data_IF_934042972779
#
_entry.id   IF_934042972779
#
_cell.length_a   1.000
_cell.length_b   1.000
_cell.length_c   1.000
_cell.angle_alpha   90.00
_cell.angle_beta   90.00
_cell.angle_gamma   90.00
#
_symmetry.space_group_name_H-M   'P 1'
#
loop_
_entity.id
_entity.type
_entity.pdbx_description
1 polymer ?
#
# COMPACT_ATOMS: atom_id res chain seq x y z
N UNK A 1 8.20 25.09 -0.95
CA UNK A 1 6.66 25.48 -0.41
C UNK A 1 6.10 25.55 -2.11
N UNK A 2 5.45 25.01 -2.62
CA UNK A 2 4.61 24.65 -3.97
C UNK A 2 3.49 23.40 -3.63
N UNK A 3 2.69 24.06 -3.75
CA UNK A 3 0.99 23.25 -4.42
C UNK A 3 0.63 22.34 -2.86
N UNK A 4 0.25 23.01 -1.41
CA UNK A 4 -0.96 22.30 -0.29
C UNK A 4 -2.12 22.22 -0.81
N UNK A 5 -2.69 23.25 -1.87
CA UNK A 5 -3.94 22.92 -2.35
C UNK A 5 -4.70 22.01 -3.83
N UNK A 6 -3.35 22.06 -5.03
CA UNK A 6 -3.88 21.13 -5.79
C UNK A 6 -3.89 19.68 -5.40
N UNK A 7 -2.66 19.42 -4.46
CA UNK A 7 -2.32 18.38 -4.07
C UNK A 7 -2.70 17.63 -2.69
N UNK A 8 -3.61 18.24 -2.35
CA UNK A 8 -4.94 17.95 -0.97
C UNK A 8 -6.31 17.86 -1.86
N UNK A 9 -6.71 18.21 -2.93
CA UNK A 9 -7.56 17.58 -3.64
C UNK A 9 -7.59 16.93 -4.59
N UNK A 10 -6.17 16.18 -5.09
CA UNK A 10 -5.94 14.90 -5.45
C UNK A 10 -6.13 13.96 -5.27
N UNK A 11 -5.42 13.78 -3.79
CA UNK A 11 -4.90 12.86 -3.09
C UNK A 11 -5.91 12.69 -2.01
N UNK A 12 -6.84 12.99 -1.53
CA UNK A 12 -8.16 13.12 -0.71
C UNK A 12 -9.20 12.36 -1.32
N UNK A 13 -9.27 12.49 -2.59
CA UNK A 13 -10.90 11.88 -3.34
C UNK A 13 -10.12 10.76 -4.04
N UNK A 14 -8.98 10.09 -4.34
CA UNK A 14 -8.81 9.08 -5.10
C UNK A 14 -10.05 7.72 -4.83
N UNK A 15 -10.13 7.53 -3.42
CA UNK A 15 -11.08 6.67 -3.66
C UNK A 15 -12.45 6.95 -3.59
N UNK A 16 -12.91 8.32 -3.48
CA UNK A 16 -14.04 8.77 -3.49
C UNK A 16 -14.91 8.47 -5.04
N UNK A 17 -14.24 8.27 -6.13
CA UNK A 17 -15.42 8.01 -7.08
C UNK A 17 -15.61 6.48 -7.30
N UNK A 18 -14.38 5.77 -6.78
CA UNK A 18 -14.91 4.30 -6.50
C UNK A 18 -15.83 3.89 -5.65
N UNK A 19 -16.07 4.85 -4.23
CA UNK A 19 -16.74 4.33 -3.36
C UNK A 19 -18.28 5.18 -3.73
N UNK A 20 -18.47 6.10 -4.17
CA UNK A 20 -19.46 6.34 -4.80
C UNK A 20 -20.50 5.50 -6.15
N UNK A 21 -19.42 4.23 -6.98
CA UNK A 21 -19.89 3.46 -7.51
C UNK A 21 -20.07 2.50 -7.00
N UNK A 22 -19.75 2.28 -5.97
CA UNK A 22 -19.74 0.72 -5.26
C UNK A 22 -21.19 -0.02 -5.39
N UNK A 23 -21.63 -1.60 -5.64
CA UNK A 23 -22.78 -2.01 -5.51
C UNK A 23 -23.69 -1.68 -3.94
N UNK A 24 -24.67 -1.42 -4.14
CA UNK A 24 -25.29 -1.23 -3.25
C UNK A 24 -25.38 -1.81 -1.41
N UNK A 25 -24.67 -3.17 -1.78
CA UNK A 25 -24.70 -4.25 -0.89
C UNK A 25 -23.15 -4.21 -0.62
N UNK A 26 -22.28 -3.26 -0.41
CA UNK A 26 -20.95 -3.43 -0.39
C UNK A 26 -20.89 -1.97 0.80
N UNK A 27 -20.57 -2.30 1.52
CA UNK A 27 -20.01 -0.96 3.01
C UNK A 27 -19.00 -0.64 3.28
N UNK A 28 -18.62 0.40 2.44
CA UNK A 28 -17.77 1.33 2.72
C UNK A 28 -17.76 2.36 3.29
N UNK A 29 -16.27 2.40 4.12
CA UNK A 29 -16.19 3.84 4.61
C UNK A 29 -15.08 4.54 3.78
N UNK A 30 -14.89 5.88 4.06
CA UNK A 30 -13.67 6.85 3.93
C UNK A 30 -13.52 7.73 4.81
N UNK A 31 -12.28 7.67 5.65
CA UNK A 31 -11.89 8.48 6.51
C UNK A 31 -10.38 9.22 5.96
N UNK A 32 -10.16 10.66 5.89
CA UNK A 32 -8.94 10.75 6.02
C UNK A 32 -8.71 10.91 7.65
N UNK A 33 -7.27 11.00 7.61
CA UNK A 33 -6.37 10.71 9.18
C UNK A 33 -5.50 12.54 9.02
N UNK A 34 -5.93 13.31 10.40
CA UNK A 34 -4.93 14.64 10.11
C UNK A 34 -3.45 14.42 10.95
N UNK A 35 -3.03 15.23 10.86
CA UNK A 35 -1.56 15.11 11.48
C UNK A 35 -1.35 16.51 11.92
N UNK A 36 -0.32 16.80 13.07
CA UNK A 36 0.22 17.74 13.22
C UNK A 36 1.11 18.38 12.04
N UNK A 37 1.40 18.21 11.47
CA UNK A 37 1.34 18.50 9.66
C UNK A 37 0.33 18.52 8.68
N UNK A 38 0.70 19.35 7.73
CA UNK A 38 -0.41 19.79 6.83
C UNK A 38 -0.95 18.82 5.64
N UNK A 39 -0.69 18.08 5.39
CA UNK A 39 -0.53 16.39 4.42
C UNK A 39 -1.02 15.37 5.48
N UNK A 40 -2.08 15.08 4.58
CA UNK A 40 -3.25 14.14 5.15
C UNK A 40 -3.52 12.70 4.88
N UNK A 41 -3.25 11.51 5.62
CA UNK A 41 -3.25 10.01 5.25
C UNK A 41 -4.79 9.73 4.49
N UNK A 42 -4.82 9.06 4.06
CA UNK A 42 -6.46 8.79 3.38
C UNK A 42 -6.81 6.87 4.06
N UNK A 43 -7.70 6.33 4.24
CA UNK A 43 -8.07 5.11 4.40
C UNK A 43 -9.42 4.71 4.38
N UNK A 44 -9.33 3.84 3.23
CA UNK A 44 -10.60 3.63 2.87
C UNK A 44 -10.64 1.71 3.37
N UNK A 45 -12.04 1.90 3.85
CA UNK A 45 -12.30 0.79 4.85
C UNK A 45 -13.63 -0.24 3.82
N UNK A 46 -13.76 -1.49 3.66
CA UNK A 46 -14.57 -2.19 3.75
C UNK A 46 -14.92 -2.52 5.03
N UNK A 47 -16.36 -2.36 5.46
CA UNK A 47 -16.99 -2.92 6.37
C UNK A 47 -17.55 -4.25 6.44
N UNK A 48 -17.42 -5.34 7.55
CA UNK A 48 -17.41 -6.42 7.63
C UNK A 48 -18.96 -7.09 7.32
N UNK A 49 -19.61 -7.99 6.65
CA UNK A 49 -20.77 -7.87 6.71
C UNK A 49 -21.14 -8.51 8.32
N UNK A 50 -22.77 -8.28 8.35
CA UNK A 50 -23.55 -8.50 9.75
C UNK A 50 -23.40 -9.64 10.28
N UNK A 51 -23.58 -10.48 9.08
CA UNK A 51 -23.65 -12.07 9.57
C UNK A 51 -22.07 -12.53 9.88
N UNK A 52 -20.93 -11.64 9.33
CA UNK A 52 -19.30 -12.19 10.18
C UNK A 52 -19.14 -11.22 11.21
N UNK A 53 -20.10 -10.34 12.30
CA UNK A 53 -20.25 -9.57 13.31
C UNK A 53 -20.38 -10.36 14.37
N UNK A 54 -19.38 -11.06 15.30
CA UNK A 54 -20.36 -11.97 16.43
C UNK A 54 -20.11 -11.02 17.47
N UNK A 55 -21.55 -10.25 17.97
CA UNK A 55 -22.00 -9.30 18.92
C UNK A 55 -20.90 -8.25 18.64
N UNK A 56 -21.63 -7.01 18.33
CA UNK A 56 -21.55 -5.72 18.12
C UNK A 56 -20.22 -5.50 19.29
N UNK A 57 -19.84 -5.79 20.58
CA UNK A 57 -19.02 -6.16 21.19
C UNK A 57 -17.69 -6.39 20.92
N UNK A 58 -16.98 -7.25 20.36
CA UNK A 58 -15.78 -7.94 19.73
C UNK A 58 -15.31 -7.25 18.77
N UNK A 59 -14.21 -6.84 18.87
CA UNK A 59 -13.51 -5.63 17.77
C UNK A 59 -12.89 -7.09 17.02
N UNK A 60 -13.03 -7.07 15.55
CA UNK A 60 -12.74 -8.17 14.61
C UNK A 60 -10.91 -7.38 14.28
N UNK A 61 -10.11 -8.43 13.96
CA UNK A 61 -8.76 -8.27 13.78
C UNK A 61 -8.82 -7.85 12.30
N UNK A 62 -8.06 -6.49 11.86
CA UNK A 62 -8.36 -5.69 10.86
C UNK A 62 -7.15 -6.11 9.70
N UNK A 63 -7.64 -6.20 8.22
CA UNK A 63 -6.47 -6.53 7.55
C UNK A 63 -6.36 -5.36 6.63
N UNK A 64 -4.80 -4.82 6.71
CA UNK A 64 -4.48 -3.54 5.89
C UNK A 64 -3.57 -4.00 4.80
N UNK A 65 -3.80 -2.93 3.91
CA UNK A 65 -3.24 -2.71 3.08
C UNK A 65 -2.85 -1.04 2.78
N UNK A 66 -1.35 -1.03 2.96
CA UNK A 66 -0.70 0.33 2.78
C UNK A 66 0.13 0.34 1.48
N UNK A 67 0.39 1.83 1.22
CA UNK A 67 1.26 2.32 0.60
C UNK A 67 1.42 3.90 0.92
N UNK A 68 2.90 4.70 0.99
CA UNK A 68 2.73 6.07 0.68
C UNK A 68 2.53 7.23 -0.32
N UNK A 69 1.95 8.66 0.02
CA UNK A 69 1.41 9.22 -0.45
C UNK A 69 2.29 10.36 -0.95
N UNK A 70 3.73 10.75 -0.35
CA UNK A 70 4.56 11.79 -0.27
C UNK A 70 5.66 11.28 -1.57
N UNK A 71 6.12 12.47 -1.87
CA UNK A 71 7.81 12.48 -2.40
C UNK A 71 8.53 13.25 -1.88
N UNK A 72 9.84 13.28 -2.29
CA UNK A 72 10.90 14.22 -1.90
C UNK A 72 11.82 14.03 -3.30
N UNK A 73 12.60 15.03 -3.33
CA UNK A 73 13.82 15.31 -3.71
C UNK A 73 14.92 15.96 -3.05
N UNK A 74 15.63 14.52 -2.87
CA UNK A 74 17.14 14.52 -1.92
C UNK A 74 18.57 15.33 -2.18
N UNK A 75 17.96 15.85 -3.48
CA UNK A 75 19.23 17.12 -4.07
C UNK A 75 18.76 18.42 -4.11
N UNK A 76 17.24 18.52 -3.37
CA UNK A 76 16.81 19.85 -2.86
C UNK A 76 15.27 19.64 -2.95
N UNK A 77 14.89 19.96 -1.60
CA UNK A 77 13.27 20.41 -1.22
C UNK A 77 12.49 21.65 -2.29
N UNK A 78 13.36 22.21 -3.08
CA UNK A 78 13.00 22.97 -4.15
C UNK A 78 12.82 22.32 -5.62
N UNK A 79 13.37 21.41 -5.87
CA UNK A 79 13.54 20.61 -7.32
C UNK A 79 12.07 19.36 -7.16
N UNK A 80 11.25 19.45 -8.31
CA UNK A 80 10.90 18.69 -8.70
C UNK A 80 10.41 17.07 -8.34
N UNK A 81 9.40 16.32 -7.52
CA UNK A 81 9.59 14.98 -7.52
C UNK A 81 8.96 14.53 -7.98
N UNK A 82 8.93 13.58 -8.85
CA UNK A 82 7.69 13.20 -9.76
C UNK A 82 7.37 11.96 -8.79
N UNK A 83 8.53 11.33 -8.72
CA UNK A 83 8.66 10.02 -7.30
C UNK A 83 7.05 8.98 -8.05
N UNK A 84 7.21 9.14 -9.67
CA UNK A 84 6.81 7.70 -10.22
C UNK A 84 6.39 6.45 -9.59
N UNK A 85 7.90 5.84 -9.57
CA UNK A 85 8.13 4.27 -8.72
C UNK A 85 8.10 4.82 -7.08
N UNK A 86 8.88 5.64 -6.40
CA UNK A 86 9.02 6.01 -5.30
C UNK A 86 8.14 5.96 -4.03
N UNK A 87 6.78 6.20 -4.50
CA UNK A 87 5.95 5.92 -4.02
C UNK A 87 4.25 5.86 -4.62
N UNK A 88 4.34 6.65 -6.22
CA UNK A 88 3.55 6.29 -6.66
C UNK A 88 3.47 5.26 -7.03
N UNK A 89 4.17 4.16 -8.13
CA UNK A 89 3.44 3.27 -8.49
C UNK A 89 2.58 1.57 -7.24
N UNK A 90 3.10 2.31 -5.73
CA UNK A 90 2.71 1.14 -4.88
C UNK A 90 1.03 2.03 -4.58
N UNK A 91 1.23 3.18 -4.53
CA UNK A 91 -0.34 3.91 -4.30
C UNK A 91 -1.27 3.69 -5.43
N UNK A 92 -1.21 3.77 -6.74
CA UNK A 92 -1.79 2.84 -7.86
C UNK A 92 -1.48 1.84 -7.54
N UNK A 93 -0.94 0.51 -7.20
CA UNK A 93 -1.30 -0.90 -7.32
C UNK A 93 -1.96 -1.01 -6.37
N UNK A 94 -2.27 -0.26 -4.93
CA UNK A 94 -3.29 -0.68 -3.87
C UNK A 94 -4.59 0.08 -4.46
N UNK A 95 -4.44 1.22 -5.03
CA UNK A 95 -5.75 1.61 -5.65
C UNK A 95 -6.55 1.27 -6.72
N UNK A 96 -5.84 0.20 -7.66
CA UNK A 96 -6.78 -0.43 -8.62
C UNK A 96 -6.79 -1.98 -7.86
N UNK A 97 -6.02 -2.45 -6.75
CA UNK A 97 -6.94 -3.90 -5.86
C UNK A 97 -7.86 -3.34 -5.18
N UNK A 98 -8.40 -1.99 -4.55
CA UNK A 98 -9.41 -1.30 -4.03
C UNK A 98 -10.82 -1.18 -5.05
N UNK A 99 -10.07 -0.98 -6.31
CA UNK A 99 -11.12 -0.32 -7.46
C UNK A 99 -11.87 -1.81 -7.76
N UNK A 100 -11.08 -2.85 -8.04
CA UNK A 100 -11.24 -4.22 -8.32
C UNK A 100 -12.30 -5.15 -7.68
N UNK A 101 -12.07 -4.73 -5.88
CA UNK A 101 -12.61 -5.23 -4.94
C UNK A 101 -14.02 -4.83 -5.41
N UNK A 102 -13.87 -3.29 -4.96
CA UNK A 102 -15.35 -2.51 -5.05
C UNK A 102 -16.10 -3.23 -6.32
N UNK A 103 -15.64 -3.15 -7.14
CA UNK A 103 -16.64 -3.61 -8.67
C UNK A 103 -16.99 -5.03 -8.69
N UNK A 104 -16.09 -5.62 -7.63
CA UNK A 104 -16.51 -7.38 -7.88
C UNK A 104 -17.49 -7.59 -6.54
N UNK A 105 -18.20 -6.56 -6.07
CA UNK A 105 -19.00 -6.59 -4.64
C UNK A 105 -18.49 -7.50 -3.49
N UNK A 106 -17.30 -7.04 -3.26
CA UNK A 106 -16.49 -7.75 -1.96
C UNK A 106 -17.53 -7.15 -0.92
N UNK A 107 -17.75 -8.39 -0.49
CA UNK A 107 -17.94 -8.62 1.23
C UNK A 107 -17.36 -9.26 2.03
N UNK A 108 -15.86 -8.52 3.28
CA UNK A 108 -15.14 -9.18 3.84
C UNK A 108 -16.02 -10.22 5.31
N UNK A 109 -15.15 -10.79 5.76
CA UNK A 109 -15.76 -11.43 7.05
C UNK A 109 -15.26 -10.72 8.16
N UNK A 110 -14.00 -9.63 8.04
CA UNK A 110 -13.16 -9.02 8.68
C UNK A 110 -13.20 -7.98 8.26
N UNK A 111 -12.91 -6.41 9.06
CA UNK A 111 -12.57 -5.31 8.24
C UNK A 111 -11.27 -5.34 7.45
N UNK A 112 -11.57 -4.56 6.27
CA UNK A 112 -10.07 -4.46 5.45
C UNK A 112 -9.92 -3.26 4.87
N UNK A 113 -8.67 -2.87 4.98
CA UNK A 113 -8.70 -1.26 5.13
C UNK A 113 -7.40 -0.90 4.23
N UNK A 114 -7.56 0.07 3.04
CA UNK A 114 -6.56 0.42 2.30
C UNK A 114 -5.86 2.10 2.84
N UNK A 115 -4.62 2.18 3.28
CA UNK A 115 -4.11 3.27 3.89
C UNK A 115 -3.21 3.83 2.55
N UNK A 116 -3.25 5.13 2.80
CA UNK A 116 -2.48 6.12 1.67
C UNK A 116 -2.03 7.20 3.12
N UNK A 117 -0.84 6.85 3.31
CA UNK A 117 0.19 7.09 4.63
C UNK A 117 0.92 8.33 4.03
N UNK A 118 0.49 9.58 4.59
CA UNK A 118 1.17 11.12 4.68
C UNK A 118 2.64 11.02 5.23
N UNK A 119 3.41 11.14 4.46
CA UNK A 119 5.09 11.95 5.14
C UNK A 119 5.96 10.44 5.61
N UNK A 120 6.12 9.80 4.68
CA UNK A 120 7.06 8.66 4.50
C UNK A 120 8.83 9.12 4.90
N UNK A 121 9.02 10.37 3.71
CA UNK A 121 9.95 10.78 3.56
C UNK A 121 10.89 11.56 4.84
N UNK A 122 9.59 12.49 5.40
CA UNK A 122 9.74 12.56 6.74
C UNK A 122 9.90 12.45 7.76
N UNK A 123 10.04 10.47 7.36
CA UNK A 123 10.96 9.69 9.06
C UNK A 123 9.15 8.79 9.27
N UNK A 124 8.28 8.48 8.05
CA UNK A 124 7.36 7.67 8.39
C UNK A 124 6.03 8.18 9.25
N UNK A 125 5.97 9.81 9.43
CA UNK A 125 5.15 10.53 10.88
C UNK A 125 3.94 10.29 10.12
N UNK A 126 3.36 10.00 8.93
CA UNK A 126 1.79 9.61 9.08
C UNK A 126 1.40 8.40 9.37
N UNK A 127 2.05 7.48 9.08
CA UNK A 127 2.17 5.81 9.62
C UNK A 127 1.87 5.82 11.15
N UNK A 128 2.90 6.51 11.67
CA UNK A 128 3.23 6.93 13.50
C UNK A 128 2.20 6.78 14.02
N UNK A 129 1.23 8.02 13.78
CA UNK A 129 0.09 8.36 14.12
C UNK A 129 -0.90 7.80 13.91
N UNK A 130 -1.31 7.16 12.82
CA UNK A 130 -2.14 6.07 12.57
C UNK A 130 -1.91 5.11 14.00
N UNK A 131 -0.83 4.59 13.59
CA UNK A 131 -0.39 3.16 14.60
C UNK A 131 -0.43 3.46 16.01
N UNK A 132 0.15 4.60 16.48
CA UNK A 132 -0.55 5.47 18.07
C UNK A 132 -1.72 5.65 18.57
N UNK A 133 -2.58 6.32 17.15
CA UNK A 133 -4.45 6.36 17.52
C UNK A 133 -4.63 4.81 17.33
N UNK A 134 -4.40 3.70 16.84
CA UNK A 134 -4.68 2.26 16.67
C UNK A 134 -4.27 1.63 18.31
N UNK A 135 -3.37 2.08 18.51
CA UNK A 135 -3.04 1.28 19.76
C UNK A 135 -3.38 1.81 20.94
N UNK A 136 -3.94 3.32 20.44
CA UNK A 136 -4.47 3.90 21.61
C UNK A 136 -6.12 3.94 21.95
N UNK A 137 -7.11 3.09 20.69
CA UNK A 137 -7.80 2.99 20.79
C UNK A 137 -8.19 1.41 20.71
N UNK A 138 -6.92 0.80 21.15
CA UNK A 138 -7.14 -1.01 21.09
C UNK A 138 -7.44 -1.67 20.22
N UNK A 139 -7.23 -0.96 18.80
CA UNK A 139 -7.34 -1.85 18.04
C UNK A 139 -7.16 -3.15 17.38
N UNK A 140 -7.53 -4.18 17.13
CA UNK A 140 -6.81 -5.42 16.99
C UNK A 140 -6.27 -5.49 15.41
N UNK A 141 -5.06 -6.06 15.00
CA UNK A 141 -4.60 -6.03 13.77
C UNK A 141 -4.13 -7.17 13.50
N UNK A 142 -4.73 -8.19 12.76
CA UNK A 142 -4.75 -9.47 11.94
C UNK A 142 -3.90 -9.59 11.12
N UNK A 143 -3.27 -8.51 10.20
CA UNK A 143 -2.55 -8.46 9.13
C UNK A 143 -2.08 -6.78 8.57
N UNK A 144 -0.87 -6.54 7.82
CA UNK A 144 -0.85 -5.64 7.00
C UNK A 144 0.20 -5.92 6.36
N UNK A 145 0.16 -5.33 4.72
CA UNK A 145 1.07 -5.98 4.02
C UNK A 145 1.41 -4.12 3.51
N UNK A 146 2.88 -3.68 3.25
CA UNK A 146 3.03 -2.80 2.38
C UNK A 146 3.54 -2.60 1.29
N UNK A 147 3.45 -2.00 0.61
CA UNK A 147 3.48 -1.82 -1.42
C UNK A 147 4.37 -0.78 -1.56
N UNK A 148 5.39 -0.93 -1.85
CA UNK A 148 6.51 0.76 -2.06
C UNK A 148 7.42 0.25 -3.02
N UNK A 149 7.13 1.24 -3.90
CA UNK A 149 8.33 0.70 -5.79
C UNK A 149 7.74 -0.57 -6.18
N UNK A 150 6.77 -0.45 -6.99
CA UNK A 150 6.01 -1.51 -7.10
C UNK A 150 6.18 -1.78 -9.10
N UNK A 151 6.75 -0.61 -9.83
CA UNK A 151 6.69 -1.11 -11.46
C UNK A 151 7.82 -1.02 -11.31
N UNK A 152 9.08 -0.10 -11.34
CA UNK A 152 10.43 -0.40 -11.58
C UNK A 152 11.16 -1.59 -12.18
N UNK A 153 11.68 -2.24 -13.66
CA UNK A 153 12.21 -2.94 -13.68
C UNK A 153 14.02 -2.61 -14.29
N UNK A 154 14.86 -3.06 -13.92
CA UNK A 154 16.53 -3.04 -14.25
C UNK A 154 16.26 -3.45 -15.63
N UNK A 155 17.13 -3.20 -16.58
CA UNK A 155 17.20 -3.34 -18.01
C UNK A 155 18.20 -4.74 -18.12
N UNK A 156 17.76 -5.57 -18.82
CA UNK A 156 18.35 -7.21 -18.73
C UNK A 156 18.13 -7.88 -17.90
N UNK A 157 17.01 -7.38 -16.97
CA UNK A 157 16.73 -8.20 -15.48
C UNK A 157 15.13 -9.10 -15.57
N UNK A 158 15.11 -10.21 -14.86
CA UNK A 158 13.69 -10.61 -14.84
C UNK A 158 13.46 -9.90 -13.88
N UNK A 159 11.86 -9.75 -14.14
CA UNK A 159 11.31 -8.88 -12.66
C UNK A 159 10.75 -10.23 -12.07
N UNK A 160 11.26 -9.63 -10.59
CA UNK A 160 11.40 -10.88 -9.28
C UNK A 160 10.42 -9.53 -8.49
N UNK A 161 9.48 -10.05 -7.63
CA UNK A 161 8.54 -10.18 -6.59
C UNK A 161 9.57 -9.97 -5.09
N UNK A 162 10.36 -8.74 -4.29
CA UNK A 162 10.72 -9.10 -3.25
C UNK A 162 10.27 -8.78 -1.65
N UNK A 163 10.20 -9.07 -0.80
CA UNK A 163 9.59 -9.00 0.61
C UNK A 163 10.78 -8.88 1.63
N UNK A 164 10.65 -8.18 1.83
CA UNK A 164 12.02 -7.95 2.89
C UNK A 164 11.41 -8.56 4.48
N UNK A 165 12.16 -9.31 4.92
CA UNK A 165 12.81 -10.41 5.96
C UNK A 165 13.19 -10.05 7.16
N UNK A 166 13.73 -9.17 7.26
CA UNK A 166 14.30 -8.33 8.46
C UNK A 166 12.73 -6.92 9.10
N UNK A 167 13.05 -7.29 10.21
CA UNK A 167 11.87 -6.01 11.29
C UNK A 167 10.44 -6.14 10.73
N UNK A 168 10.50 -7.81 10.16
CA UNK A 168 8.70 -7.74 9.61
C UNK A 168 8.04 -8.68 10.60
N UNK A 169 7.07 -9.42 10.75
CA UNK A 169 6.52 -10.58 11.05
C UNK A 169 6.90 -11.86 10.03
N UNK A 170 7.48 -12.78 10.62
CA UNK A 170 8.40 -13.95 10.13
C UNK A 170 6.88 -14.59 9.71
N UNK A 171 5.86 -15.51 10.52
CA UNK A 171 5.19 -16.12 9.72
C UNK A 171 4.51 -15.85 8.69
N UNK A 172 3.47 -13.95 8.90
CA UNK A 172 2.81 -13.37 7.33
C UNK A 172 3.90 -13.21 6.22
N UNK A 173 5.10 -12.64 6.29
CA UNK A 173 6.33 -12.75 5.55
C UNK A 173 6.59 -13.97 4.41
N UNK A 174 6.28 -14.86 5.13
CA UNK A 174 6.50 -16.34 4.60
C UNK A 174 5.67 -16.81 4.15
N UNK A 175 4.19 -16.76 4.75
CA UNK A 175 2.89 -17.19 4.11
C UNK A 175 2.79 -16.17 2.88
N UNK A 176 3.04 -15.12 3.06
CA UNK A 176 2.75 -13.73 1.67
C UNK A 176 3.94 -14.24 0.49
N UNK A 177 5.01 -14.59 1.03
CA UNK A 177 5.70 -15.36 -0.19
C UNK A 177 5.43 -16.38 -1.04
N UNK A 178 4.60 -17.33 -0.48
CA UNK A 178 4.31 -18.47 -1.21
C UNK A 178 3.04 -18.24 -1.73
N UNK A 179 2.10 -17.72 -1.11
CA UNK A 179 1.06 -17.05 -1.59
C UNK A 179 1.20 -15.79 -3.14
N UNK A 180 2.10 -14.93 -2.83
CA UNK A 180 2.56 -14.37 -3.90
C UNK A 180 3.19 -15.12 -5.38
N UNK A 181 4.02 -16.46 -4.60
CA UNK A 181 4.40 -17.30 -5.77
C UNK A 181 3.12 -17.98 -6.38
N UNK A 182 2.46 -18.29 -5.69
CA UNK A 182 1.18 -19.10 -6.44
C UNK A 182 0.38 -17.69 -7.59
N UNK A 183 0.11 -16.56 -6.64
CA UNK A 183 -1.19 -15.77 -7.53
C UNK A 183 -0.03 -14.82 -8.70
N UNK A 184 0.55 -14.45 -8.31
CA UNK A 184 1.03 -13.32 -9.03
C UNK A 184 2.16 -13.55 -10.18
N UNK A 185 1.87 -15.19 -10.95
CA UNK A 185 2.56 -15.16 -12.01
C UNK A 185 4.05 -14.72 -12.12
N UNK A 186 4.93 -14.41 -11.29
CA UNK A 186 6.09 -13.78 -11.06
C UNK A 186 7.45 -14.56 -9.92
N UNK A 187 8.23 -14.53 -10.23
CA UNK A 187 9.59 -15.02 -9.30
C UNK A 187 9.36 -14.48 -8.06
N UNK A 188 9.06 -14.74 -7.20
CA UNK A 188 9.14 -13.93 -5.89
C UNK A 188 10.33 -14.90 -5.24
N UNK A 189 10.99 -13.65 -4.26
CA UNK A 189 12.14 -13.76 -3.47
C UNK A 189 12.00 -12.98 -2.11
N UNK A 190 12.46 -13.55 -1.58
CA UNK A 190 12.66 -12.52 0.35
C UNK A 190 14.06 -12.18 0.22
N UNK A 191 14.59 -11.08 1.21
CA UNK A 191 15.63 -10.24 1.57
C UNK A 191 16.10 -9.91 2.41
N UNK A 192 17.23 -9.81 3.31
CA UNK A 192 17.14 -9.32 4.66
C UNK A 192 18.19 -8.04 4.64
N UNK A 193 18.38 -7.62 3.38
CA UNK A 193 19.83 -6.99 3.65
C UNK A 193 19.32 -5.37 3.43
N UNK A 194 18.15 -4.63 3.92
CA UNK A 194 17.58 -3.46 3.91
C UNK A 194 16.98 -3.62 5.20
N UNK A 195 16.91 -2.25 5.75
CA UNK A 195 16.08 -1.93 6.77
C UNK A 195 13.97 -1.42 5.59
N UNK A 196 13.61 -1.95 6.51
CA UNK A 196 12.16 -1.96 6.35
C UNK A 196 11.44 -0.81 7.18
N UNK A 197 11.28 0.56 6.28
CA UNK A 197 10.98 1.67 6.41
C UNK A 197 9.19 1.73 6.75
N UNK A 198 8.46 0.38 7.93
CA UNK A 198 7.52 0.52 8.00
C UNK A 198 6.94 0.79 9.73
N UNK A 199 6.30 1.38 10.22
CA UNK A 199 5.64 1.40 11.40
C UNK A 199 4.98 -0.05 12.08
N UNK A 200 4.31 -0.68 11.02
CA UNK A 200 3.85 -1.87 11.72
C UNK A 200 4.99 -2.81 11.24
N UNK A 201 4.54 -3.76 12.12
CA UNK A 201 5.40 -5.33 12.62
C UNK A 201 4.71 -6.26 11.21
N UNK A 202 4.07 -5.78 10.05
CA UNK A 202 3.63 -6.76 9.17
C UNK A 202 4.90 -7.24 8.46
N UNK A 203 4.04 -7.11 7.11
CA UNK A 203 4.94 -8.01 5.93
C UNK A 203 5.19 -6.84 5.26
N UNK A 204 6.24 -6.73 4.47
CA UNK A 204 6.35 -5.91 3.37
C UNK A 204 6.72 -6.13 2.32
N UNK A 205 6.50 -5.64 0.67
CA UNK A 205 6.03 -5.81 0.10
C UNK A 205 6.80 -4.87 -0.98
N UNK A 206 7.81 -5.59 -1.94
CA UNK A 206 9.07 -4.36 -2.15
C UNK A 206 9.22 -5.14 -3.99
N UNK A 207 9.47 -4.27 -4.93
CA UNK A 207 10.25 -5.01 -6.10
C UNK A 207 11.24 -5.41 -5.41
N UNK A 208 12.27 -6.24 -6.02
CA UNK A 208 13.60 -7.02 -6.04
C UNK A 208 14.57 -5.98 -5.95
N UNK A 209 14.47 -4.71 -6.59
CA UNK A 209 15.63 -3.74 -6.63
C UNK A 209 15.57 -2.79 -5.44
N UNK A 210 14.57 -2.40 -4.61
CA UNK A 210 14.37 -1.95 -3.64
C UNK A 210 15.33 -2.29 -2.76
N UNK A 211 16.39 -3.95 -2.49
CA UNK A 211 16.97 -4.49 -1.61
C UNK A 211 18.45 -4.25 -2.35
N UNK A 212 18.63 -4.73 -3.30
CA UNK A 212 19.72 -4.70 -3.87
C UNK A 212 20.33 -3.94 -4.97
N UNK A 213 19.50 -3.07 -5.49
CA UNK A 213 20.22 -1.95 -6.68
C UNK A 213 18.53 -1.28 -6.91
N UNK A 214 18.62 -0.38 -5.89
CA UNK A 214 17.64 0.45 -6.09
C UNK A 214 17.01 1.41 -7.39
N UNK A 215 15.58 1.47 -8.04
CA UNK A 215 15.34 2.70 -9.00
C UNK A 215 16.29 3.57 -8.76
N UNK A 216 17.47 4.03 -9.54
CA UNK A 216 18.80 4.73 -9.56
C UNK A 216 17.96 5.97 -9.27
N UNK A 217 16.58 6.58 -10.12
CA UNK A 217 16.07 7.96 -10.37
C UNK A 217 15.59 8.17 -9.20
N UNK A 218 14.96 7.30 -7.90
CA UNK A 218 13.91 7.67 -6.66
C UNK A 218 14.76 8.96 -5.83
N UNK A 219 13.93 9.53 -5.53
CA UNK A 219 14.29 10.86 -4.79
C UNK A 219 15.07 11.86 -5.62
N UNK A 220 14.92 11.82 -7.00
CA UNK A 220 15.59 13.03 -7.98
C UNK A 220 14.18 13.35 -8.91
N UNK A 221 14.77 14.02 -9.74
CA UNK A 221 13.83 14.87 -10.82
C UNK A 221 13.59 13.72 -11.77
N UNK A 222 14.28 12.83 -12.32
CA UNK A 222 14.10 11.79 -13.02
C UNK A 222 13.36 10.18 -12.74
N UNK A 223 12.57 9.94 -11.15
CA UNK A 223 11.62 9.38 -11.12
C UNK A 223 10.86 9.78 -11.87
N UNK A 224 10.20 9.03 -13.58
CA UNK A 224 9.42 9.14 -13.98
C UNK A 224 9.05 7.65 -14.58
N UNK A 225 7.86 7.80 -15.24
CA UNK A 225 7.27 6.84 -15.86
C UNK A 225 7.98 6.56 -17.28
N UNK A 226 9.19 7.70 -17.40
CA UNK A 226 9.66 7.37 -18.75
C UNK A 226 11.21 7.13 -17.83
N UNK A 227 11.72 6.30 -18.23
CA UNK A 227 13.20 6.42 -17.41
C UNK A 227 14.24 5.93 -18.68
N UNK A 228 15.49 6.39 -18.17
CA UNK A 228 16.84 6.66 -19.19
C UNK A 228 17.19 5.05 -19.36
N UNK A 229 17.07 4.49 -18.32
CA UNK A 229 17.40 2.92 -18.14
C UNK A 229 16.45 2.52 -17.13
N UNK A 230 16.48 1.10 -18.05
CA UNK A 230 15.35 0.09 -16.89
C UNK A 230 14.13 0.67 -18.01
N UNK A 231 13.26 -0.09 -17.35
CA UNK A 231 11.73 0.27 -17.30
C UNK A 231 10.76 0.10 -16.32
N UNK A 232 9.58 1.74 -16.25
CA UNK A 232 8.70 1.67 -15.69
C UNK A 232 7.33 1.16 -16.08
N UNK A 233 7.59 -0.93 -15.53
CA UNK A 233 6.45 -1.64 -15.75
C UNK A 233 4.71 -1.58 -15.28
N UNK A 234 4.00 -0.56 -16.14
CA UNK A 234 2.59 -0.86 -15.63
C UNK A 234 2.15 -2.85 -15.32
N UNK A 235 2.54 -3.58 -16.58
CA UNK A 235 2.64 -5.10 -16.41
C UNK A 235 2.76 -6.16 -15.25
N UNK A 236 4.30 -5.18 -14.64
CA UNK A 236 4.79 -5.46 -13.13
C UNK A 236 4.05 -5.02 -12.56
N UNK A 237 3.89 -3.60 -12.23
CA UNK A 237 2.74 -3.58 -10.92
C UNK A 237 1.67 -4.18 -11.46
N UNK A 238 0.88 -4.69 -12.27
CA UNK A 238 -0.27 -4.97 -12.33
C UNK A 238 -0.07 -6.59 -11.31
N UNK A 239 0.99 -7.30 -11.72
CA UNK A 239 1.24 -8.79 -10.38
C UNK A 239 1.05 -8.05 -9.21
N UNK A 240 1.75 -7.15 -8.66
CA UNK A 240 1.49 -6.89 -6.93
C UNK A 240 -0.09 -6.30 -7.02
N UNK A 241 -1.07 -5.95 -7.98
CA UNK A 241 -2.30 -5.62 -7.70
C UNK A 241 -3.05 -6.77 -7.55
N UNK A 242 -2.34 -7.82 -7.94
CA UNK A 242 -3.18 -8.95 -8.05
C UNK A 242 -2.58 -9.61 -6.67
N UNK A 243 -1.58 -9.60 -6.09
CA UNK A 243 -1.03 -9.97 -4.35
C UNK A 243 -2.12 -9.07 -3.54
N UNK A 244 -2.32 -8.07 -3.72
CA UNK A 244 -3.13 -6.85 -2.84
C UNK A 244 -4.46 -7.48 -2.90
N UNK A 245 -5.43 -7.94 -3.90
CA UNK A 245 -6.54 -8.55 -4.35
C UNK A 245 -6.24 -9.83 -3.54
N UNK A 246 -5.74 -10.60 -3.66
CA UNK A 246 -5.95 -11.87 -2.89
C UNK A 246 -5.59 -12.18 -1.12
N UNK A 247 -4.41 -10.94 -1.21
CA UNK A 247 -4.08 -10.97 0.14
C UNK A 247 -5.47 -10.62 1.28
N UNK A 248 -6.42 -9.16 0.60
CA UNK A 248 -7.43 -8.71 0.79
C UNK A 248 -8.33 -10.01 1.20
N UNK A 249 -8.84 -10.73 0.37
CA UNK A 249 -9.51 -11.69 -0.52
C UNK A 249 -9.07 -12.76 0.79
N UNK A 250 -8.07 -13.72 0.58
CA UNK A 250 -8.07 -14.73 1.39
C UNK A 250 -7.09 -14.31 3.37
N UNK A 251 -7.44 -13.18 3.61
CA UNK A 251 -6.64 -12.89 5.19
C UNK A 251 -8.56 -12.46 5.38
N UNK A 252 -9.40 -11.57 4.61
CA UNK A 252 -10.34 -10.77 4.73
C UNK A 252 -11.89 -11.57 4.53
N UNK A 253 -11.60 -12.85 4.16
CA UNK A 253 -12.51 -13.79 3.73
C UNK A 253 -13.42 -13.15 2.65
N UNK A 254 -14.43 -13.88 2.09
CA UNK A 254 -15.51 -13.37 1.27
C UNK A 254 -16.92 -14.06 1.29
N UNK A 255 -17.95 -13.14 1.97
CA UNK A 255 -19.26 -14.00 1.86
C UNK A 255 -20.22 -13.17 0.13
N UNK A 256 -20.30 -14.52 -0.61
CA UNK A 256 -20.36 -14.52 -1.81
C UNK A 256 -22.30 -14.40 -2.10
#
# INVERSE_FOLDING_TARGET
MSDNLTTFLLQSLLPLPIIAGAPPDVHLSLKTFTHEFPHISVIARFEPTRRSRPNHAIEMPVIILGSYLDSANYESPLLPAPDADGSGSGTVTILKAFRALVQAGCRPEVPVEFHWYATKEGGLLGSQDIVSEYVYQRRDIGAMIQFDMTAYVHKDTTPTMTFITNNVDTPLTNWTIKFATEYSSSPVTGCSQVVSPTTFRGAMLASQWYVRTPNPYIHTVDDRTVVMEGEFSFAYAFKFAKVAVGFAVELGGWDG
#
